data_IF_230232110155
#
_entry.id   IF_230232110155
#
_cell.length_a   1.000
_cell.length_b   1.000
_cell.length_c   1.000
_cell.angle_alpha   90.00
_cell.angle_beta   90.00
_cell.angle_gamma   90.00
#
_symmetry.space_group_name_H-M   'P 1'
#
loop_
_entity.id
_entity.type
_entity.pdbx_description
1 polymer ?
#
# COMPACT_ATOMS: atom_id res chain seq x y z
N UNK A 1 6.74 -80.64 26.26
CA UNK A 1 7.62 -81.90 25.61
C UNK A 1 8.32 -81.49 24.02
N UNK A 2 9.56 -81.38 23.89
CA UNK A 2 10.07 -81.65 22.43
C UNK A 2 9.89 -80.15 22.29
N UNK A 3 11.14 -79.20 21.32
CA UNK A 3 12.43 -79.28 21.43
C UNK A 3 12.27 -80.19 20.19
N UNK A 4 12.83 -79.84 18.88
CA UNK A 4 13.99 -80.14 17.78
C UNK A 4 14.00 -79.49 16.75
N UNK A 5 14.77 -78.18 16.95
CA UNK A 5 16.08 -78.45 15.85
C UNK A 5 16.17 -78.20 14.19
N UNK A 6 16.29 -77.39 13.80
CA UNK A 6 17.50 -77.20 12.88
C UNK A 6 17.97 -78.11 11.76
N UNK A 7 18.02 -78.25 10.60
CA UNK A 7 19.35 -77.98 9.90
C UNK A 7 19.38 -77.81 8.18
N UNK A 8 19.83 -77.30 7.55
CA UNK A 8 20.71 -77.47 6.66
C UNK A 8 19.65 -77.38 4.71
N UNK A 9 20.64 -76.24 4.25
CA UNK A 9 21.10 -76.42 2.71
C UNK A 9 19.92 -75.05 1.69
N UNK A 10 20.38 -74.22 1.13
CA UNK A 10 21.63 -73.89 1.15
C UNK A 10 21.41 -72.30 0.31
N UNK A 11 22.70 -71.50 0.89
CA UNK A 11 23.08 -70.58 0.07
C UNK A 11 22.40 -70.17 -1.54
N UNK A 12 22.09 -69.03 -1.62
CA UNK A 12 22.96 -68.03 -2.51
C UNK A 12 22.39 -66.48 -3.26
N UNK A 13 22.23 -65.31 -2.27
CA UNK A 13 22.60 -64.09 -3.26
C UNK A 13 21.12 -63.22 -3.49
N UNK A 14 20.95 -62.00 -2.93
CA UNK A 14 20.66 -60.89 -3.85
C UNK A 14 19.24 -60.19 -2.93
N UNK A 15 19.35 -59.67 -2.05
CA UNK A 15 18.49 -58.13 -1.35
C UNK A 15 17.64 -57.79 -2.19
N UNK A 16 16.30 -58.11 -1.62
CA UNK A 16 15.18 -56.96 -1.67
C UNK A 16 15.21 -55.84 -2.55
N UNK A 17 14.22 -55.62 -2.82
CA UNK A 17 12.92 -55.05 -2.39
C UNK A 17 11.27 -54.96 -2.89
N UNK A 18 10.67 -54.98 -2.06
CA UNK A 18 9.33 -54.49 -1.75
C UNK A 18 8.91 -53.77 -3.21
N UNK A 19 8.18 -54.54 -4.17
CA UNK A 19 7.28 -53.19 -4.92
C UNK A 19 5.90 -53.59 -3.93
N UNK A 20 4.96 -52.52 -3.09
CA UNK A 20 4.19 -52.13 -2.62
C UNK A 20 3.70 -51.25 -3.19
N UNK A 21 2.80 -51.32 -4.25
CA UNK A 21 1.51 -50.59 -5.12
C UNK A 21 0.72 -49.77 -4.40
N UNK A 22 1.62 -48.62 -4.11
CA UNK A 22 0.60 -47.39 -3.36
C UNK A 22 0.09 -46.65 -4.28
N UNK A 23 -1.03 -46.39 -4.89
CA UNK A 23 -1.73 -45.90 -5.91
C UNK A 23 -1.05 -44.47 -5.52
N UNK A 24 -0.49 -43.64 -5.93
CA UNK A 24 -0.68 -42.21 -6.20
C UNK A 24 -1.34 -41.60 -7.01
N UNK A 25 -2.47 -41.22 -5.55
CA UNK A 25 -3.25 -40.15 -6.11
C UNK A 25 -2.11 -38.81 -6.44
N UNK A 26 -2.54 -38.33 -7.72
CA UNK A 26 -1.55 -37.15 -8.36
C UNK A 26 -1.86 -35.99 -7.16
N UNK A 27 -1.06 -35.69 -6.33
CA UNK A 27 -1.39 -34.23 -5.34
C UNK A 27 -0.39 -33.68 -6.87
N UNK A 28 -1.56 -33.11 -6.96
CA UNK A 28 -1.17 -31.51 -7.77
C UNK A 28 -0.31 -30.82 -7.20
N UNK A 29 1.13 -30.97 -7.00
CA UNK A 29 1.37 -30.06 -6.62
C UNK A 29 1.55 -28.72 -7.10
N UNK A 30 0.68 -28.11 -6.72
CA UNK A 30 0.71 -26.43 -7.75
C UNK A 30 2.10 -25.90 -6.55
N UNK A 31 2.78 -25.65 -7.43
CA UNK A 31 3.98 -24.92 -6.87
C UNK A 31 3.78 -23.91 -6.34
N UNK A 32 3.70 -23.54 -5.00
CA UNK A 32 2.95 -22.22 -4.24
C UNK A 32 4.34 -21.25 -4.88
N UNK A 33 4.24 -20.16 -5.82
CA UNK A 33 5.25 -19.09 -5.56
C UNK A 33 5.71 -18.59 -4.07
N UNK A 34 6.90 -19.18 -3.90
CA UNK A 34 7.85 -19.36 -2.85
C UNK A 34 7.61 -17.64 -2.75
N UNK A 35 6.85 -16.96 -2.67
CA UNK A 35 7.34 -15.30 -2.07
C UNK A 35 8.09 -15.24 -0.37
N UNK A 36 9.04 -14.02 -0.60
CA UNK A 36 9.43 -14.46 0.53
C UNK A 36 8.44 -13.05 1.55
N UNK A 37 8.24 -13.43 2.83
CA UNK A 37 7.92 -12.63 3.66
C UNK A 37 8.57 -11.92 4.41
N UNK A 38 8.13 -10.57 4.79
CA UNK A 38 9.47 -9.51 5.65
C UNK A 38 8.21 -9.74 6.61
N UNK A 39 8.65 -9.61 7.49
CA UNK A 39 8.36 -9.75 8.92
C UNK A 39 7.71 -8.25 9.14
N UNK A 40 6.65 -8.20 9.83
CA UNK A 40 6.29 -6.63 9.65
C UNK A 40 4.77 -6.78 10.40
N UNK A 41 5.03 -6.23 11.96
CA UNK A 41 3.78 -6.10 12.64
C UNK A 41 2.92 -4.59 12.46
N UNK A 42 1.32 -4.85 12.20
CA UNK A 42 0.92 -3.82 12.17
C UNK A 42 -0.24 -4.09 12.39
N UNK A 43 -1.53 -2.99 13.23
CA UNK A 43 -2.82 -2.77 12.92
C UNK A 43 -3.57 -2.28 11.60
N UNK A 44 -3.96 -2.96 10.70
CA UNK A 44 -4.49 -2.31 9.66
C UNK A 44 -6.65 -2.34 9.89
N UNK A 45 -6.81 -2.02 8.73
CA UNK A 45 -8.15 -2.11 8.86
C UNK A 45 -8.72 -2.85 7.35
N UNK A 46 -9.70 -3.50 7.51
CA UNK A 46 -10.53 -3.87 6.43
C UNK A 46 -11.39 -2.93 5.82
N UNK A 47 -11.39 -3.10 4.67
CA UNK A 47 -12.04 -2.38 3.52
C UNK A 47 -13.25 -2.72 2.58
N UNK A 48 -13.74 -2.44 1.43
CA UNK A 48 -14.59 -2.63 0.79
C UNK A 48 -14.22 -3.76 -0.30
N UNK A 49 -12.40 -3.40 0.00
CA UNK A 49 -11.55 -4.39 -1.08
C UNK A 49 -11.05 -6.01 -0.22
N UNK A 50 -11.52 -5.79 1.16
CA UNK A 50 -11.10 -6.97 1.88
C UNK A 50 -11.32 -8.17 1.03
N UNK A 51 -10.19 -9.08 0.63
CA UNK A 51 -10.30 -10.52 0.77
C UNK A 51 -9.51 -11.36 1.45
N UNK A 52 -10.10 -12.46 2.29
CA UNK A 52 -9.20 -12.94 2.94
C UNK A 52 -9.17 -14.43 1.98
N UNK A 53 -7.80 -14.84 2.34
CA UNK A 53 -7.12 -15.93 1.28
C UNK A 53 -6.31 -16.98 1.93
N UNK A 54 -6.05 -18.12 1.63
CA UNK A 54 -5.52 -19.29 2.37
C UNK A 54 -4.02 -18.85 1.84
N UNK A 55 -3.82 -18.41 1.00
CA UNK A 55 -2.44 -18.34 0.20
C UNK A 55 -2.29 -16.83 -0.56
N UNK A 56 -0.96 -16.57 -0.33
CA UNK A 56 -0.68 -14.99 -1.54
C UNK A 56 -0.47 -15.36 -2.76
N UNK A 57 -2.04 -15.84 -3.25
CA UNK A 57 -2.39 -15.92 -4.77
C UNK A 57 -3.46 -15.61 -5.07
N UNK A 58 -3.90 -14.36 -6.29
CA UNK A 58 -4.83 -14.26 -6.83
C UNK A 58 -5.98 -15.22 -6.93
N UNK A 59 -5.33 -16.53 -7.20
CA UNK A 59 -6.13 -18.14 -7.41
C UNK A 59 -6.54 -19.12 -6.42
N UNK A 60 -5.75 -18.38 -5.29
CA UNK A 60 -5.84 -19.32 -4.03
C UNK A 60 -7.36 -19.06 -3.54
N UNK A 61 -8.28 -20.15 -2.32
CA UNK A 61 -9.24 -20.23 -2.04
C UNK A 61 -9.17 -19.02 -1.41
N UNK A 62 -10.37 -18.15 -1.23
CA UNK A 62 -11.24 -17.84 -0.59
C UNK A 62 -11.72 -17.90 0.76
N UNK A 63 -11.25 -17.51 1.57
CA UNK A 63 -11.78 -18.08 3.06
C UNK A 63 -12.70 -17.42 3.55
N UNK A 64 -12.48 -15.67 3.24
CA UNK A 64 -13.96 -14.47 3.63
C UNK A 64 -13.78 -13.57 2.62
N UNK A 65 -14.60 -12.70 1.94
CA UNK A 65 -14.87 -11.98 1.11
C UNK A 65 -16.14 -10.97 1.74
N UNK A 66 -16.50 -9.88 1.23
CA UNK A 66 -17.27 -8.85 1.99
C UNK A 66 -17.50 -8.63 3.48
N UNK A 67 -15.99 -8.73 4.01
CA UNK A 67 -15.98 -8.32 4.99
C UNK A 67 -16.83 -6.92 5.52
N UNK A 68 -17.00 -6.82 7.02
CA UNK A 68 -16.80 -5.54 7.85
C UNK A 68 -16.47 -4.61 7.79
N UNK A 69 -16.22 -3.12 7.10
CA UNK A 69 -15.59 -2.47 7.06
C UNK A 69 -14.83 -1.70 8.08
N UNK A 70 -13.77 -1.35 8.66
CA UNK A 70 -13.25 -0.88 9.72
C UNK A 70 -12.36 -1.99 10.92
N UNK A 71 -12.84 -3.12 10.35
CA UNK A 71 -12.40 -4.36 11.36
C UNK A 71 -10.77 -4.19 11.57
N UNK A 72 -10.31 -4.11 12.96
CA UNK A 72 -8.89 -3.98 12.80
C UNK A 72 -8.81 -5.81 12.81
N UNK A 73 -7.38 -5.92 11.90
CA UNK A 73 -6.44 -7.02 11.37
C UNK A 73 -5.21 -6.61 12.02
N UNK A 74 -4.67 -7.84 12.87
CA UNK A 74 -3.45 -7.96 13.04
C UNK A 74 -2.04 -8.14 11.46
N UNK A 75 -1.56 -7.75 11.25
CA UNK A 75 -0.92 -8.05 10.28
C UNK A 75 0.70 -8.63 10.87
N UNK A 76 1.37 -9.41 10.49
CA UNK A 76 2.25 -10.27 10.74
C UNK A 76 3.38 -10.14 9.66
N UNK A 77 3.25 -9.69 8.27
CA UNK A 77 4.44 -9.91 7.38
C UNK A 77 3.82 -9.49 6.02
N UNK A 78 4.94 -8.62 5.34
CA UNK A 78 4.53 -8.68 3.83
C UNK A 78 5.18 -9.35 2.76
N UNK A 79 3.80 -9.98 2.44
CA UNK A 79 4.91 -11.20 1.05
C UNK A 79 5.67 -9.87 -0.19
N UNK A 80 6.41 -10.60 -0.81
CA UNK A 80 6.80 -10.16 -2.10
C UNK A 80 6.43 -9.93 -2.83
N UNK A 81 5.16 -10.23 -3.30
CA UNK A 81 3.88 -9.78 -4.16
C UNK A 81 2.66 -9.31 -3.68
N UNK A 82 3.02 -8.52 -2.23
CA UNK A 82 2.27 -7.49 -2.27
C UNK A 82 0.82 -7.75 -1.43
N UNK A 83 0.80 -8.94 -0.52
CA UNK A 83 -0.16 -9.66 0.40
C UNK A 83 0.43 -9.58 1.69
N UNK A 84 -0.79 -8.61 2.57
CA UNK A 84 -0.72 -8.87 3.69
C UNK A 84 -0.85 -10.72 4.42
N UNK A 85 0.32 -10.59 5.13
CA UNK A 85 0.11 -11.95 5.98
C UNK A 85 -0.63 -11.50 7.87
N UNK A 86 -1.69 -12.61 7.69
CA UNK A 86 -2.26 -12.05 8.46
C UNK A 86 -2.36 -13.29 9.78
N UNK A 87 -2.92 -13.39 10.98
CA UNK A 87 -2.98 -13.80 11.74
C UNK A 87 -4.63 -13.54 12.33
N UNK A 88 -5.49 -15.16 12.19
CA UNK A 88 -6.55 -15.34 12.44
C UNK A 88 -7.01 -16.46 12.48
N UNK A 89 -7.93 -16.63 14.18
CA UNK A 89 -8.08 -17.63 14.29
C UNK A 89 -7.04 -19.14 14.79
N UNK A 90 -5.66 -18.42 14.86
CA UNK A 90 -4.87 -19.11 14.82
C UNK A 90 -3.94 -19.85 13.87
N UNK A 91 -4.36 -19.81 12.67
CA UNK A 91 -4.53 -19.27 10.97
C UNK A 91 -4.01 -18.68 10.51
N UNK A 92 -2.44 -18.74 9.70
CA UNK A 92 -2.07 -17.84 8.83
C UNK A 92 -2.84 -17.63 7.21
N UNK A 93 -3.16 -16.26 7.12
CA UNK A 93 -3.78 -16.15 5.98
C UNK A 93 -3.50 -15.05 5.57
N UNK A 94 -4.04 -14.54 4.12
CA UNK A 94 -3.41 -13.69 3.18
C UNK A 94 -4.31 -12.71 2.85
N UNK A 95 -4.48 -11.45 2.76
CA UNK A 95 -4.85 -10.60 2.58
C UNK A 95 -4.03 -9.40 1.39
N UNK A 96 -4.54 -9.42 0.06
CA UNK A 96 -4.12 -8.63 -0.98
C UNK A 96 -3.81 -7.19 -0.53
N UNK A 97 -2.83 -6.22 -1.12
CA UNK A 97 -2.47 -5.42 -0.13
C UNK A 97 -3.21 -3.91 -0.25
N UNK A 98 -4.51 -4.18 -1.13
CA UNK A 98 -5.59 -3.05 -1.54
C UNK A 98 -6.35 -3.04 -0.42
N UNK A 99 -6.76 -4.74 0.13
CA UNK A 99 -7.37 -4.80 0.56
C UNK A 99 -7.78 -4.59 2.25
N UNK A 100 -6.76 -4.03 2.78
CA UNK A 100 -6.61 -3.17 3.99
C UNK A 100 -5.92 -2.07 4.45
N UNK A 101 -6.58 -1.42 5.08
CA UNK A 101 -5.70 0.45 5.29
C UNK A 101 -5.36 0.30 6.61
N UNK A 102 -4.61 1.40 6.50
CA UNK A 102 -3.70 2.06 7.58
C UNK A 102 -5.03 3.01 8.24
N UNK A 103 -5.30 2.65 9.82
CA UNK A 103 -6.47 3.33 10.48
C UNK A 103 -6.81 4.93 10.34
N UNK A 104 -7.85 5.68 9.20
CA UNK A 104 -8.57 6.53 9.47
C UNK A 104 -9.76 5.89 10.19
N UNK A 105 -10.28 5.97 10.97
CA UNK A 105 -11.90 6.57 11.24
C UNK A 105 -12.61 6.72 9.88
N UNK A 106 -13.69 5.91 9.77
CA UNK A 106 -14.95 6.28 8.60
C UNK A 106 -14.87 7.82 8.97
N UNK A 107 -14.74 8.68 7.71
CA UNK A 107 -15.03 10.20 7.17
C UNK A 107 -16.02 9.58 6.25
N UNK A 108 -17.31 9.38 6.18
CA UNK A 108 -18.15 9.04 4.53
C UNK A 108 -17.66 9.94 3.25
N UNK A 109 -16.77 10.17 2.37
CA UNK A 109 -16.39 10.16 1.11
C UNK A 109 -15.03 9.45 0.36
N UNK A 110 -15.29 8.07 0.19
CA UNK A 110 -14.03 7.62 -0.15
C UNK A 110 -13.71 6.91 -1.16
N UNK A 111 -14.71 6.79 -1.85
CA UNK A 111 -14.57 6.30 -3.40
C UNK A 111 -14.05 7.61 -4.33
N UNK A 112 -13.78 8.55 -3.93
CA UNK A 112 -13.08 9.91 -4.57
C UNK A 112 -11.60 9.57 -3.57
N UNK A 113 -11.31 9.41 -2.79
CA UNK A 113 -10.35 9.83 -1.91
C UNK A 113 -8.73 8.27 -2.65
N UNK A 114 -9.98 7.55 -2.41
CA UNK A 114 -8.90 6.38 -3.15
C UNK A 114 -8.74 6.35 -3.90
N UNK A 115 -9.41 6.87 -5.47
CA UNK A 115 -8.76 6.91 -6.79
C UNK A 115 -8.00 8.60 -7.35
N UNK A 116 -8.11 9.51 -5.83
CA UNK A 116 -7.29 10.78 -5.93
C UNK A 116 -5.47 10.14 -5.56
N UNK A 117 -5.45 9.56 -4.58
CA UNK A 117 -4.42 8.52 -3.84
C UNK A 117 -3.57 8.07 -4.86
N UNK A 118 -4.63 6.94 -5.49
CA UNK A 118 -3.76 6.42 -6.42
C UNK A 118 -3.04 6.95 -7.77
N UNK A 119 -3.75 8.09 -8.23
CA UNK A 119 -3.64 8.77 -8.98
C UNK A 119 -2.05 9.70 -8.88
N UNK A 120 -2.37 10.56 -7.77
CA UNK A 120 -0.95 10.97 -7.15
C UNK A 120 -0.01 9.94 -6.65
N UNK A 121 0.01 8.86 -6.51
CA UNK A 121 1.15 7.89 -6.52
C UNK A 121 1.44 7.23 -7.64
N UNK A 122 0.83 7.34 -8.94
CA UNK A 122 1.80 6.87 -10.32
C UNK A 122 2.23 7.88 -10.52
N UNK A 123 2.21 8.73 -9.80
CA UNK A 123 2.97 10.19 -10.19
C UNK A 123 4.68 9.79 -10.06
N UNK A 124 4.84 8.63 -9.38
CA UNK A 124 6.37 8.70 -9.07
C UNK A 124 6.61 8.05 -9.85
N UNK A 125 6.10 7.05 -11.29
CA UNK A 125 6.79 6.74 -12.40
C UNK A 125 7.72 7.88 -13.02
N UNK A 126 7.02 8.92 -13.27
CA UNK A 126 7.62 10.41 -14.23
C UNK A 126 8.06 11.01 -13.09
N UNK A 127 8.10 11.34 -11.64
CA UNK A 127 8.50 12.32 -10.80
C UNK A 127 8.91 11.39 -9.50
N UNK A 128 10.17 10.25 -9.93
CA UNK A 128 11.16 9.79 -8.91
C UNK A 128 11.41 10.44 -7.41
N UNK A 129 11.50 9.72 -6.64
CA UNK A 129 12.67 10.11 -4.90
C UNK A 129 13.47 10.69 -5.63
N UNK A 130 14.23 11.83 -5.25
CA UNK A 130 15.79 12.00 -5.53
C UNK A 130 15.88 12.85 -6.99
N UNK A 131 14.31 12.97 -7.70
CA UNK A 131 14.68 13.64 -8.99
C UNK A 131 15.00 14.80 -9.43
N UNK A 132 15.48 15.48 -9.52
CA UNK A 132 16.37 16.60 -9.48
C UNK A 132 15.28 17.42 -9.96
N UNK A 133 14.91 18.79 -9.01
CA UNK A 133 13.67 19.80 -9.43
C UNK A 133 14.17 20.76 -8.70
N UNK A 134 14.28 22.15 -9.69
CA UNK A 134 14.81 23.39 -9.16
C UNK A 134 13.26 24.35 -9.79
N UNK A 135 13.73 25.73 -9.20
CA UNK A 135 12.94 27.02 -9.50
C UNK A 135 12.69 27.09 -11.07
N UNK A 136 13.94 26.45 -11.66
CA UNK A 136 13.92 26.53 -13.54
C UNK A 136 12.98 25.74 -13.83
N UNK A 137 12.17 24.64 -13.32
CA UNK A 137 11.02 24.04 -13.37
C UNK A 137 9.86 24.70 -13.52
N UNK A 138 8.50 24.58 -14.55
CA UNK A 138 7.76 25.25 -14.81
C UNK A 138 6.76 24.08 -14.95
N UNK A 139 5.70 24.31 -14.66
CA UNK A 139 4.09 23.30 -15.02
C UNK A 139 3.14 24.59 -15.04
N UNK A 140 2.50 24.47 -16.43
CA UNK A 140 0.81 24.93 -16.09
C UNK A 140 -0.06 24.25 -15.53
N UNK A 141 -0.73 24.69 -15.19
CA UNK A 141 -1.99 24.44 -13.84
C UNK A 141 -3.33 24.14 -14.54
N UNK A 142 -3.87 23.29 -14.41
CA UNK A 142 -5.24 23.30 -14.86
C UNK A 142 -6.14 23.90 -13.59
N UNK A 143 -5.94 24.22 -12.40
CA UNK A 143 -6.17 24.54 -11.63
C UNK A 143 -7.48 26.19 -11.26
N UNK A 144 -6.89 26.80 -12.15
CA UNK A 144 -7.07 28.08 -12.51
C UNK A 144 -7.24 29.04 -12.02
N UNK A 145 -7.04 28.70 -10.71
CA UNK A 145 -6.26 29.98 -9.80
C UNK A 145 -5.26 31.05 -10.36
N UNK A 146 -4.37 29.95 -10.68
CA UNK A 146 -2.79 29.99 -11.02
C UNK A 146 -2.92 29.66 -12.25
N UNK A 147 -2.17 30.54 -13.50
CA UNK A 147 -2.03 29.30 -15.11
C UNK A 147 -0.65 28.79 -14.91
N UNK A 148 0.47 28.77 -13.96
CA UNK A 148 1.03 27.72 -13.64
C UNK A 148 1.76 27.98 -12.29
N UNK A 149 3.13 27.49 -11.99
CA UNK A 149 4.28 28.00 -11.29
C UNK A 149 5.38 27.31 -10.92
N UNK A 150 6.45 27.86 -10.88
CA UNK A 150 7.80 27.19 -10.53
C UNK A 150 8.29 26.49 -9.29
N UNK A 151 9.02 25.43 -10.08
CA UNK A 151 10.17 24.28 -8.31
C UNK A 151 9.01 23.89 -7.66
N UNK A 152 8.66 24.03 -6.53
CA UNK A 152 7.41 23.84 -5.52
C UNK A 152 6.24 23.43 -6.13
N UNK A 153 5.71 24.60 -6.65
CA UNK A 153 4.47 24.57 -6.83
C UNK A 153 4.43 24.01 -8.11
N UNK A 154 5.19 24.32 -9.14
CA UNK A 154 5.00 23.04 -10.67
C UNK A 154 4.89 21.69 -9.84
N UNK A 155 5.53 21.02 -9.34
CA UNK A 155 5.37 19.70 -8.99
C UNK A 155 4.43 19.54 -8.23
N UNK A 156 3.58 20.28 -7.23
CA UNK A 156 2.13 20.06 -6.61
C UNK A 156 1.22 20.19 -7.46
N UNK A 157 1.57 21.43 -8.73
CA UNK A 157 0.18 21.64 -9.92
C UNK A 157 0.67 20.20 -10.63
N UNK A 158 1.39 19.44 -11.43
CA UNK A 158 1.82 18.34 -11.73
C UNK A 158 0.71 17.52 -11.41
N UNK A 159 1.28 17.00 -10.15
CA UNK A 159 0.42 15.97 -9.50
C UNK A 159 -1.06 15.68 -9.34
N UNK A 160 -1.21 17.12 -8.93
CA UNK A 160 -2.98 17.68 -9.05
C UNK A 160 -3.50 17.65 -10.20
N UNK A 161 -3.35 18.30 -11.15
CA UNK A 161 -3.58 17.81 -12.75
C UNK A 161 -3.80 16.52 -13.23
N UNK A 162 -2.86 15.57 -12.48
CA UNK A 162 -2.93 14.02 -12.78
C UNK A 162 -4.20 13.34 -12.11
N UNK A 163 -4.43 13.85 -10.97
CA UNK A 163 -5.37 13.60 -9.75
C UNK A 163 -7.46 14.04 -10.14
N UNK A 164 -6.82 15.25 -10.88
CA UNK A 164 -8.01 16.01 -11.06
C UNK A 164 -8.82 16.30 -12.36
N UNK A 165 -7.66 15.90 -13.04
CA UNK A 165 -8.16 16.33 -14.53
C UNK A 165 -8.11 18.22 -14.65
N UNK A 166 -9.06 18.64 -15.18
CA UNK A 166 -9.84 20.05 -15.33
C UNK A 166 -10.67 20.47 -14.31
N UNK A 167 -10.75 19.91 -13.35
CA UNK A 167 -11.77 20.44 -12.20
C UNK A 167 -11.17 21.97 -12.21
N UNK A 168 -11.84 22.62 -11.44
CA UNK A 168 -11.22 24.15 -10.68
C UNK A 168 -11.26 24.07 -9.20
N UNK A 169 -9.76 25.00 -8.93
CA UNK A 169 -9.56 24.94 -7.17
C UNK A 169 -10.32 25.91 -6.86
N UNK A 170 -10.42 25.73 -5.86
CA UNK A 170 -10.63 27.11 -4.83
C UNK A 170 -9.75 27.35 -3.56
N UNK A 171 -9.50 28.79 -2.62
CA UNK A 171 -8.87 28.25 -1.69
C UNK A 171 -9.55 28.64 -0.46
N UNK A 172 -9.17 28.19 0.99
CA UNK A 172 -9.87 28.15 2.27
C UNK A 172 -8.64 28.34 3.20
N UNK A 173 -9.31 28.50 4.53
CA UNK A 173 -7.83 28.42 5.33
C UNK A 173 -7.90 27.70 6.88
N UNK A 174 -9.30 26.84 6.26
CA UNK A 174 -9.69 25.64 7.45
C UNK A 174 -8.24 24.34 7.52
N UNK A 175 -7.91 24.54 8.36
CA UNK A 175 -6.87 23.51 8.72
C UNK A 175 -7.58 22.33 8.94
N UNK A 176 -8.75 22.26 9.51
CA UNK A 176 -9.04 20.99 10.39
C UNK A 176 -9.90 20.62 9.20
N UNK A 177 -10.49 21.11 7.77
CA UNK A 177 -10.44 20.25 6.45
C UNK A 177 -9.59 20.35 5.66
N UNK A 178 -8.51 19.99 5.82
CA UNK A 178 -7.90 19.42 4.95
C UNK A 178 -8.33 18.05 4.64
N UNK A 179 -7.63 17.49 3.09
CA UNK A 179 -8.38 16.27 2.13
C UNK A 179 -7.15 16.13 1.42
N UNK A 180 -7.02 14.55 1.22
CA UNK A 180 -6.00 14.28 0.25
C UNK A 180 -5.62 14.53 -1.44
N UNK A 181 -4.87 14.88 -1.79
CA UNK A 181 -4.55 16.32 -2.96
C UNK A 181 -4.73 17.21 -2.70
N UNK A 182 -4.95 18.05 -1.11
CA UNK A 182 -5.40 19.47 -1.61
C UNK A 182 -3.56 20.28 -1.47
N UNK A 183 -3.33 20.98 -1.97
CA UNK A 183 -2.24 21.94 -2.20
C UNK A 183 -2.08 22.76 -0.83
N UNK A 184 -1.20 22.23 0.04
CA UNK A 184 -1.07 23.29 0.80
C UNK A 184 0.53 24.47 0.70
N UNK A 185 -0.43 25.98 0.62
CA UNK A 185 0.87 26.68 0.79
C UNK A 185 1.39 26.93 2.36
N UNK A 186 2.77 26.97 2.03
CA UNK A 186 3.83 26.68 3.68
C UNK A 186 4.55 27.85 3.64
N UNK A 187 4.98 27.53 4.77
CA UNK A 187 5.98 28.81 5.10
C UNK A 187 6.24 30.16 5.02
N UNK A 188 5.10 30.55 5.42
CA UNK A 188 4.38 31.99 4.98
C UNK A 188 4.27 32.36 3.24
N UNK A 189 4.05 31.52 2.37
CA UNK A 189 3.32 31.53 1.02
C UNK A 189 5.22 31.18 0.36
N UNK A 190 5.84 30.50 0.44
CA UNK A 190 7.02 30.65 0.43
C UNK A 190 7.17 28.97 -0.51
N UNK A 191 6.43 28.09 0.09
CA UNK A 191 6.93 26.59 -0.34
C UNK A 191 5.34 25.66 -0.63
N UNK A 192 4.91 25.04 -1.51
CA UNK A 192 4.02 24.17 -2.14
C UNK A 192 4.16 22.84 -1.71
N UNK A 193 3.24 21.97 -0.97
CA UNK A 193 3.62 20.73 -1.20
C UNK A 193 2.05 20.36 -1.20
N UNK A 194 1.89 19.08 -1.56
CA UNK A 194 0.42 18.19 -1.83
C UNK A 194 0.48 17.36 -1.34
N UNK A 195 -0.76 17.08 -0.57
CA UNK A 195 -1.25 16.12 1.02
C UNK A 195 -1.40 14.78 0.08
N UNK A 196 -0.50 13.62 0.65
CA UNK A 196 -1.07 12.38 0.36
C UNK A 196 -1.83 11.32 1.12
N UNK A 197 -1.71 11.61 2.57
CA UNK A 197 -2.64 11.62 3.69
C UNK A 197 -2.86 12.50 4.52
N UNK A 198 -4.08 12.53 5.55
CA UNK A 198 -4.32 12.90 6.35
C UNK A 198 -4.31 12.23 7.84
N UNK A 199 -3.80 12.58 8.69
CA UNK A 199 -3.50 12.29 9.88
C UNK A 199 -4.16 13.22 11.44
N UNK A 200 -4.79 12.29 12.44
CA UNK A 200 -4.75 13.18 13.59
C UNK A 200 -3.92 14.51 13.74
N UNK A 201 -3.21 14.72 13.94
CA UNK A 201 -2.15 15.80 14.38
C UNK A 201 -1.65 16.41 13.14
N UNK A 202 -1.37 15.65 12.01
CA UNK A 202 0.01 15.73 10.86
C UNK A 202 -0.77 15.27 9.50
N UNK A 203 -0.01 15.74 8.70
CA UNK A 203 -0.17 15.12 7.24
C UNK A 203 0.90 14.51 6.74
N UNK A 204 0.64 13.87 5.50
CA UNK A 204 1.43 13.01 5.16
C UNK A 204 1.92 13.63 3.79
N UNK A 205 2.79 14.68 2.82
CA UNK A 205 2.83 14.98 1.62
C UNK A 205 3.84 14.64 1.00
N UNK A 206 3.64 15.11 -0.75
CA UNK A 206 4.93 15.36 -2.08
C UNK A 206 5.06 16.33 -1.68
N UNK A 207 6.58 16.46 -2.52
CA UNK A 207 7.32 18.30 -2.73
C UNK A 207 8.01 18.03 -3.36
N UNK A 208 8.46 19.26 -4.30
CA UNK A 208 9.29 19.46 -5.57
C UNK A 208 10.38 20.54 -4.70
N UNK A 209 11.53 20.64 -5.48
CA UNK A 209 12.56 21.69 -5.36
C UNK A 209 12.95 21.89 -3.08
N UNK A 210 12.62 20.62 -2.55
CA UNK A 210 12.69 20.66 -1.46
C UNK A 210 14.25 20.08 -1.57
N UNK A 211 15.21 20.67 -0.85
CA UNK A 211 16.70 20.53 -1.41
C UNK A 211 17.35 20.60 -2.95
N UNK A 212 16.25 21.04 -4.00
CA UNK A 212 16.63 20.79 -5.06
C UNK A 212 16.33 19.22 -5.37
N UNK A 213 15.13 18.91 -4.97
CA UNK A 213 15.18 17.49 -5.49
C UNK A 213 13.54 17.36 -5.14
N UNK A 214 12.88 16.53 -5.91
CA UNK A 214 11.23 15.62 -5.42
C UNK A 214 11.28 14.91 -4.18
N UNK A 215 10.59 14.94 -3.51
CA UNK A 215 10.67 13.96 -2.43
C UNK A 215 8.93 13.90 -1.91
N UNK A 216 8.64 12.23 -1.29
CA UNK A 216 7.61 11.55 -1.32
C UNK A 216 7.45 11.18 0.25
N UNK A 217 6.17 11.51 1.04
CA UNK A 217 6.07 11.02 2.28
C UNK A 217 6.64 11.63 3.71
N UNK A 218 7.22 12.86 3.10
CA UNK A 218 7.13 13.68 4.39
C UNK A 218 6.02 14.01 5.40
N UNK A 219 6.23 14.09 6.70
CA UNK A 219 4.90 14.56 7.57
C UNK A 219 5.50 15.51 7.89
N UNK A 220 4.39 16.42 8.17
CA UNK A 220 4.11 17.75 8.63
C UNK A 220 3.29 18.03 9.40
N UNK A 221 3.47 18.50 10.57
CA UNK A 221 2.60 18.32 11.84
C UNK A 221 1.62 19.75 11.73
N UNK A 222 0.52 20.04 11.69
CA UNK A 222 -0.71 20.37 11.74
C UNK A 222 -0.56 21.51 12.44
N UNK A 223 -0.34 21.46 13.61
CA UNK A 223 0.52 22.93 14.23
C UNK A 223 1.50 23.66 13.65
N UNK A 224 2.27 23.22 13.08
CA UNK A 224 3.40 23.97 12.16
C UNK A 224 2.78 24.83 10.54
N UNK A 225 1.69 24.01 10.46
CA UNK A 225 0.73 25.06 8.97
C UNK A 225 0.31 25.83 8.94
N UNK A 226 -0.27 26.41 9.95
CA UNK A 226 -1.11 27.78 9.91
C UNK A 226 -0.15 28.87 10.27
N UNK A 227 -0.03 29.87 9.23
CA UNK A 227 0.69 31.09 9.32
C UNK A 227 -0.40 32.24 8.76
N UNK A 228 -0.09 33.02 8.84
CA UNK A 228 -1.03 34.36 8.17
C UNK A 228 -0.74 34.28 6.58
N UNK A 229 0.00 33.42 5.86
CA UNK A 229 0.58 33.92 4.83
C UNK A 229 0.15 32.70 4.02
N UNK A 230 -0.07 31.53 4.40
CA UNK A 230 -0.31 29.94 4.29
C UNK A 230 -1.97 29.71 4.00
N UNK A 231 -2.24 29.03 2.99
CA UNK A 231 -3.34 28.76 2.39
C UNK A 231 -3.83 27.63 1.78
N UNK A 232 -4.55 26.58 1.72
CA UNK A 232 -4.68 25.87 1.23
C UNK A 232 -5.83 25.74 -0.33
N UNK A 233 -5.56 25.51 -1.46
CA UNK A 233 -5.47 25.45 -2.42
C UNK A 233 -6.74 23.65 -3.10
N UNK A 234 -7.83 23.47 -2.59
CA UNK A 234 -8.65 22.13 -2.86
C UNK A 234 -9.20 22.17 -4.30
N UNK A 235 -9.55 21.18 -4.64
CA UNK A 235 -10.57 20.76 -6.17
C UNK A 235 -11.40 19.74 -5.83
N UNK A 236 -12.18 19.83 -4.20
CA UNK A 236 -13.26 19.29 -4.32
C UNK A 236 -14.34 20.38 -4.53
#
# INVERSE_FOLDING_TARGET
MRQFKNLLRGMLFMVATICILCVNADALMVNAAEYSVTQAQAVLFTNENTVIRLDADENSAVIASGVEEGLPIQVTGVTSNGYFQILLDGQTLYVHGIGLTAGELAVADTGAANDIYDKMIAQKANFPEGLKWTNDNYYGWKGGIYSGGFGCAAFAFAVSDAAFGDARATIHHDYNNIRVGDILRVENDTHSVIVLEVKQDSVIVAEGNYNSSIHWGRELQKADLADNGSYIMTRY
#
